data_IF_009799876511
#
_entry.id   IF_009799876511
#
_cell.length_a   1.000
_cell.length_b   1.000
_cell.length_c   1.000
_cell.angle_alpha   90.00
_cell.angle_beta   90.00
_cell.angle_gamma   90.00
#
_symmetry.space_group_name_H-M   'P 1'
#
loop_
_entity.id
_entity.type
_entity.pdbx_description
1 polymer ?
#
# COMPACT_ATOMS: atom_id res chain seq x y z
N UNK A 1 -25.88 17.20 -5.74
CA UNK A 1 -24.50 17.84 -5.39
C UNK A 1 -24.00 18.18 -6.85
N UNK A 2 -23.50 19.28 -7.34
CA UNK A 2 -22.55 19.24 -8.44
C UNK A 2 -21.18 19.12 -8.16
N UNK A 3 -20.59 18.16 -8.54
CA UNK A 3 -19.12 17.66 -8.59
C UNK A 3 -18.46 19.36 -8.15
N UNK A 4 -17.51 19.04 -7.35
CA UNK A 4 -16.78 20.17 -6.67
C UNK A 4 -15.46 19.65 -7.92
N UNK A 5 -14.93 20.91 -8.69
CA UNK A 5 -14.37 21.10 -9.75
C UNK A 5 -12.78 20.67 -8.90
N UNK A 6 -12.16 19.87 -9.98
CA UNK A 6 -10.97 19.27 -9.63
C UNK A 6 -9.84 20.77 -10.29
N UNK A 7 -8.75 20.57 -9.16
CA UNK A 7 -7.66 21.49 -9.93
C UNK A 7 -6.10 20.92 -9.93
N UNK A 8 -5.27 21.67 -10.93
CA UNK A 8 -3.85 21.04 -10.84
C UNK A 8 -3.28 22.24 -10.98
N UNK A 9 -1.81 22.56 -10.70
CA UNK A 9 -1.00 23.90 -10.86
C UNK A 9 0.09 22.53 -11.87
N UNK A 10 0.76 23.61 -12.70
CA UNK A 10 2.44 23.13 -13.28
C UNK A 10 3.01 24.17 -12.88
N UNK A 11 3.86 24.20 -12.63
CA UNK A 11 5.72 25.18 -13.24
C UNK A 11 6.05 24.09 -14.42
N UNK A 12 5.99 24.55 -16.01
CA UNK A 12 6.23 24.25 -16.66
C UNK A 12 7.67 24.60 -17.72
N UNK A 13 8.32 24.07 -17.60
CA UNK A 13 9.71 24.38 -18.16
C UNK A 13 9.44 23.89 -19.74
N UNK A 14 9.70 24.90 -20.53
CA UNK A 14 9.60 24.80 -22.23
C UNK A 14 11.15 24.91 -22.65
N UNK A 15 11.32 23.46 -23.35
CA UNK A 15 13.18 23.76 -24.03
C UNK A 15 12.90 25.20 -24.78
N UNK A 16 14.14 25.44 -24.86
CA UNK A 16 14.48 26.88 -25.55
C UNK A 16 13.87 27.93 -24.77
N UNK A 17 13.03 27.73 -23.60
CA UNK A 17 13.11 28.91 -22.95
C UNK A 17 13.81 29.21 -21.79
N UNK A 18 13.87 30.29 -21.66
CA UNK A 18 14.85 30.91 -20.34
C UNK A 18 13.82 30.37 -19.19
N UNK A 19 12.81 30.95 -19.19
CA UNK A 19 11.79 31.34 -18.09
C UNK A 19 10.42 29.96 -18.04
N UNK A 20 10.30 29.54 -17.28
CA UNK A 20 9.02 28.23 -16.81
C UNK A 20 7.70 29.61 -16.64
N UNK A 21 6.53 28.75 -17.50
CA UNK A 21 5.51 29.32 -17.31
C UNK A 21 4.48 28.02 -16.30
N UNK A 22 3.65 29.33 -15.70
CA UNK A 22 3.02 28.54 -14.49
C UNK A 22 1.37 28.32 -14.93
N UNK A 23 0.90 27.43 -15.10
CA UNK A 23 -0.30 26.63 -15.79
C UNK A 23 -1.38 26.21 -14.23
N UNK A 24 -2.66 27.54 -13.87
CA UNK A 24 -3.03 26.51 -13.08
C UNK A 24 -4.44 26.30 -14.01
N UNK A 25 -5.05 24.80 -14.07
CA UNK A 25 -6.19 24.21 -14.25
C UNK A 25 -7.21 23.96 -13.41
N UNK A 26 -8.29 23.67 -13.63
CA UNK A 26 -9.56 23.70 -13.49
C UNK A 26 -10.47 22.79 -14.20
N UNK A 27 -10.64 21.29 -13.68
CA UNK A 27 -11.08 20.51 -14.47
C UNK A 27 -12.44 20.28 -13.96
N UNK A 28 -13.35 19.96 -14.65
CA UNK A 28 -14.81 19.45 -15.03
C UNK A 28 -14.83 18.07 -15.52
N UNK A 29 -16.17 17.26 -15.26
CA UNK A 29 -16.24 16.59 -15.96
C UNK A 29 -16.71 16.19 -17.56
N UNK A 30 -17.02 17.39 -17.88
CA UNK A 30 -17.09 18.04 -19.54
C UNK A 30 -16.44 19.03 -20.14
N UNK A 31 -15.64 19.66 -19.00
CA UNK A 31 -15.09 20.71 -19.63
C UNK A 31 -13.84 21.34 -18.84
N UNK A 32 -13.20 22.19 -19.26
CA UNK A 32 -12.07 22.58 -18.56
C UNK A 32 -11.66 24.33 -18.24
N UNK A 33 -11.13 24.96 -17.53
CA UNK A 33 -10.64 26.16 -17.78
C UNK A 33 -8.66 26.07 -17.67
N UNK A 34 -7.89 27.03 -18.37
CA UNK A 34 -6.89 27.11 -17.71
C UNK A 34 -6.49 28.72 -17.87
N UNK A 35 -5.36 28.62 -16.85
CA UNK A 35 -4.89 30.06 -16.74
C UNK A 35 -3.86 29.57 -16.65
N UNK A 36 -2.50 30.72 -17.60
CA UNK A 36 -1.83 30.55 -18.14
C UNK A 36 -0.45 31.45 -17.33
N UNK A 37 0.58 31.76 -16.57
CA UNK A 37 1.03 32.76 -16.70
C UNK A 37 2.56 32.69 -16.67
N UNK A 38 3.56 33.91 -17.78
CA UNK A 38 4.89 33.70 -17.67
C UNK A 38 5.25 34.43 -16.68
N UNK A 39 4.44 35.60 -15.40
CA UNK A 39 4.62 35.93 -14.94
C UNK A 39 4.29 37.95 -15.25
N UNK A 40 4.70 38.15 -16.38
CA UNK A 40 4.17 39.38 -16.58
C UNK A 40 3.23 39.37 -17.64
N UNK A 41 2.84 38.43 -18.67
CA UNK A 41 1.47 38.79 -19.63
C UNK A 41 0.60 37.04 -18.56
N UNK A 42 -0.16 36.98 -18.92
CA UNK A 42 -1.18 35.97 -18.81
C UNK A 42 -2.19 35.75 -19.94
N UNK A 43 -2.50 33.98 -19.79
CA UNK A 43 -3.06 33.68 -21.01
C UNK A 43 -4.51 32.83 -20.40
N UNK A 44 -5.70 32.96 -21.01
CA UNK A 44 -6.87 31.83 -20.50
C UNK A 44 -7.24 31.17 -21.77
N UNK A 45 -7.46 29.88 -21.02
CA UNK A 45 -8.33 29.14 -21.90
C UNK A 45 -9.13 28.40 -21.44
N UNK A 46 -10.75 28.84 -22.03
CA UNK A 46 -11.86 28.21 -21.28
C UNK A 46 -12.29 27.42 -22.51
N UNK A 47 -11.86 26.02 -22.24
CA UNK A 47 -12.24 24.46 -23.34
C UNK A 47 -13.73 24.86 -22.86
N UNK A 48 -15.13 25.50 -23.93
CA UNK A 48 -16.37 24.63 -23.97
C UNK A 48 -16.74 22.99 -23.67
N UNK A 49 -18.06 22.66 -23.42
CA UNK A 49 -18.54 21.37 -22.98
C UNK A 49 -18.58 20.91 -24.85
N UNK A 50 -18.64 21.47 -25.85
CA UNK A 50 -18.79 21.42 -26.78
C UNK A 50 -17.52 21.53 -27.62
N UNK A 51 -16.81 22.13 -27.35
CA UNK A 51 -15.19 22.23 -28.30
C UNK A 51 -14.52 20.95 -27.25
N UNK A 52 -14.94 20.90 -26.05
CA UNK A 52 -14.17 19.64 -25.40
C UNK A 52 -14.46 18.14 -26.28
N UNK A 53 -16.36 18.24 -26.60
CA UNK A 53 -16.62 16.86 -27.41
C UNK A 53 -16.17 16.63 -28.43
N UNK A 54 -16.11 17.94 -29.28
CA UNK A 54 -15.89 18.19 -30.48
C UNK A 54 -14.05 17.37 -30.64
N UNK A 55 -13.52 17.72 -30.11
CA UNK A 55 -12.11 17.80 -29.50
C UNK A 55 -11.44 16.12 -29.75
N UNK A 56 -12.52 15.44 -28.36
CA UNK A 56 -12.83 13.77 -28.22
C UNK A 56 -13.06 13.30 -29.11
N UNK A 57 -13.97 13.52 -29.70
CA UNK A 57 -14.44 13.06 -31.32
C UNK A 57 -13.63 13.11 -32.02
N UNK A 58 -12.71 14.13 -32.19
CA UNK A 58 -11.70 13.95 -33.79
C UNK A 58 -10.26 13.05 -32.99
N UNK A 59 -10.17 12.83 -31.55
CA UNK A 59 -9.12 11.19 -31.50
C UNK A 59 -9.76 9.80 -30.50
N UNK A 60 -11.10 10.15 -31.31
CA UNK A 60 -11.72 8.60 -31.10
C UNK A 60 -12.09 8.36 -29.84
N UNK A 61 -11.96 9.20 -28.93
CA UNK A 61 -11.95 9.15 -27.30
C UNK A 61 -13.22 9.25 -26.92
N UNK A 62 -13.42 8.74 -25.36
CA UNK A 62 -14.88 9.75 -24.35
C UNK A 62 -14.14 10.59 -23.91
N UNK A 63 -15.25 11.68 -23.63
CA UNK A 63 -14.87 13.22 -23.02
C UNK A 63 -14.45 13.18 -22.03
N UNK A 64 -14.34 11.89 -21.19
CA UNK A 64 -14.00 11.74 -19.92
C UNK A 64 -12.58 11.47 -19.80
N UNK A 65 -12.38 10.40 -20.73
CA UNK A 65 -10.61 10.24 -20.92
C UNK A 65 -9.85 11.30 -21.92
N UNK A 66 -10.57 11.74 -22.78
CA UNK A 66 -9.88 12.96 -23.28
C UNK A 66 -9.61 14.21 -21.94
N UNK A 67 -10.42 14.48 -20.83
CA UNK A 67 -10.24 15.70 -20.06
C UNK A 67 -9.45 14.52 -18.81
N UNK A 68 -9.27 13.64 -18.33
CA UNK A 68 -8.23 13.02 -18.18
C UNK A 68 -7.03 13.09 -18.25
N UNK A 69 -6.43 12.48 -19.43
CA UNK A 69 -5.35 12.83 -20.32
C UNK A 69 -4.73 13.99 -20.31
N UNK A 70 -5.66 15.09 -20.49
CA UNK A 70 -5.25 16.42 -20.25
C UNK A 70 -4.96 16.86 -18.46
N UNK A 71 -5.56 16.15 -17.66
CA UNK A 71 -5.23 16.63 -16.40
C UNK A 71 -4.22 15.99 -15.66
N UNK A 72 -3.61 14.34 -16.67
CA UNK A 72 -2.12 13.97 -16.26
C UNK A 72 -1.46 14.85 -16.51
N UNK A 73 -1.34 15.36 -17.53
CA UNK A 73 -0.39 15.64 -18.37
C UNK A 73 -0.21 17.37 -17.59
N UNK A 74 -1.36 18.18 -17.63
CA UNK A 74 -1.30 19.64 -17.20
C UNK A 74 -1.30 19.68 -15.38
N UNK A 75 -1.11 18.25 -14.60
CA UNK A 75 -0.94 17.45 -13.47
C UNK A 75 0.42 18.11 -13.11
N UNK A 76 1.40 17.45 -13.72
CA UNK A 76 2.67 17.04 -13.83
C UNK A 76 3.00 16.89 -15.16
N UNK A 77 4.35 17.06 -15.20
CA UNK A 77 5.04 17.79 -16.59
C UNK A 77 5.75 16.03 -16.49
N UNK A 78 5.51 15.00 -17.70
CA UNK A 78 5.14 13.71 -18.10
C UNK A 78 6.98 13.57 -18.31
N UNK A 79 7.71 12.26 -18.41
CA UNK A 79 8.73 12.24 -18.85
C UNK A 79 8.74 12.11 -20.19
N UNK A 80 9.52 12.21 -20.89
CA UNK A 80 9.94 12.02 -22.62
C UNK A 80 8.83 12.93 -23.54
N UNK A 81 7.46 13.85 -23.06
CA UNK A 81 7.23 14.33 -23.46
C UNK A 81 7.50 15.57 -23.53
N UNK A 82 7.46 16.01 -25.57
CA UNK A 82 8.05 17.41 -25.66
C UNK A 82 6.63 18.74 -25.43
N UNK A 83 6.84 19.69 -24.67
CA UNK A 83 5.84 20.69 -24.03
C UNK A 83 6.47 22.02 -25.10
N UNK A 84 5.17 22.74 -25.47
CA UNK A 84 5.25 23.89 -26.22
C UNK A 84 4.30 25.38 -25.79
N UNK A 85 4.42 26.32 -26.30
CA UNK A 85 3.54 27.36 -25.24
C UNK A 85 4.42 28.38 -26.42
N UNK A 86 3.68 28.48 -28.17
CA UNK A 86 3.98 29.23 -29.15
C UNK A 86 2.79 30.38 -29.33
N UNK A 87 3.31 31.40 -29.81
CA UNK A 87 2.47 32.53 -30.99
C UNK A 87 1.71 31.33 -31.79
N UNK A 88 0.48 31.99 -31.70
CA UNK A 88 -0.19 31.50 -32.32
C UNK A 88 -1.23 31.91 -33.32
N UNK A 89 -0.96 33.59 -33.36
CA UNK A 89 -1.63 34.69 -34.19
C UNK A 89 -2.33 35.22 -33.61
N UNK A 90 -3.02 36.39 -33.56
CA UNK A 90 -4.85 37.38 -33.15
C UNK A 90 -3.92 37.80 -31.83
N UNK A 91 -3.19 37.05 -30.85
CA UNK A 91 -2.74 37.76 -29.67
C UNK A 91 -2.88 36.06 -28.76
N UNK A 92 -3.00 35.07 -29.64
CA UNK A 92 -3.20 33.87 -28.72
C UNK A 92 -1.85 33.23 -28.67
N UNK A 93 -1.92 32.42 -27.66
CA UNK A 93 -0.93 31.35 -27.84
C UNK A 93 -1.20 29.98 -27.85
N UNK A 94 -0.28 28.76 -28.18
CA UNK A 94 -0.64 27.61 -28.20
C UNK A 94 -0.09 26.63 -27.27
N UNK A 95 -0.32 26.40 -26.49
CA UNK A 95 -0.31 25.59 -25.22
C UNK A 95 -0.47 23.82 -25.98
N UNK A 96 1.00 23.07 -26.25
CA UNK A 96 0.80 22.15 -26.95
C UNK A 96 1.74 20.95 -26.20
N UNK A 97 1.53 19.50 -25.78
CA UNK A 97 1.91 18.48 -25.46
C UNK A 97 2.63 17.29 -26.48
N UNK A 98 3.41 16.77 -26.71
CA UNK A 98 3.78 15.61 -27.08
C UNK A 98 3.37 14.16 -26.73
N UNK A 99 2.38 13.06 -26.63
CA UNK A 99 2.44 11.95 -26.23
C UNK A 99 2.26 10.59 -26.91
N UNK A 100 2.05 9.58 -26.22
CA UNK A 100 2.32 8.16 -27.33
C UNK A 100 1.11 7.63 -26.86
N UNK A 101 0.29 7.06 -27.91
CA UNK A 101 -0.73 5.96 -27.63
C UNK A 101 -0.48 5.19 -28.84
N UNK A 102 -0.68 3.79 -28.51
CA UNK A 102 -0.59 2.87 -29.19
C UNK A 102 0.54 2.69 -30.22
N UNK A 103 1.66 3.19 -30.07
CA UNK A 103 2.68 3.07 -30.72
C UNK A 103 2.86 4.01 -31.78
N UNK A 104 1.91 5.52 -31.72
CA UNK A 104 1.73 6.39 -32.72
C UNK A 104 2.34 7.49 -31.51
N UNK A 105 3.13 8.35 -31.77
CA UNK A 105 2.97 9.62 -31.29
C UNK A 105 2.60 10.75 -31.61
N UNK A 106 1.40 11.55 -30.74
CA UNK A 106 0.34 12.39 -30.99
C UNK A 106 0.90 13.58 -30.64
N UNK A 107 0.11 15.07 -31.08
CA UNK A 107 0.27 15.98 -30.10
C UNK A 107 -1.32 16.46 -29.90
N UNK A 108 -1.18 16.93 -28.22
CA UNK A 108 -2.28 17.43 -27.65
C UNK A 108 -2.21 19.22 -28.32
N UNK A 109 -2.90 20.04 -28.94
CA UNK A 109 -2.93 21.14 -28.85
C UNK A 109 -4.02 22.33 -28.56
N UNK A 110 -4.05 23.59 -27.84
CA UNK A 110 -4.98 24.12 -27.47
C UNK A 110 -4.59 25.66 -27.89
N UNK A 111 -5.42 26.26 -28.18
CA UNK A 111 -5.20 28.04 -28.04
C UNK A 111 -5.63 28.43 -26.82
N UNK A 112 -4.93 29.84 -26.64
CA UNK A 112 -5.13 30.32 -25.17
C UNK A 112 -5.31 31.82 -25.54
N UNK A 113 -6.23 32.40 -25.20
CA UNK A 113 -6.68 33.91 -25.95
C UNK A 113 -5.46 34.76 -24.42
N UNK A 114 -4.99 36.22 -25.03
CA UNK A 114 -4.42 36.90 -23.91
C UNK A 114 -5.85 37.20 -23.15
N UNK A 115 -5.37 36.97 -21.51
CA UNK A 115 -6.15 37.80 -20.95
C UNK A 115 -6.11 39.20 -20.74
N UNK A 116 -7.12 39.83 -20.24
CA UNK A 116 -7.66 41.02 -20.44
C UNK A 116 -7.14 41.64 -19.41
N UNK A 117 -6.87 41.19 -18.20
CA UNK A 117 -6.03 41.54 -16.85
C UNK A 117 -5.27 40.62 -16.91
N UNK A 118 -3.73 40.67 -16.70
CA UNK A 118 -2.71 39.94 -16.55
C UNK A 118 -2.36 40.06 -15.57
N UNK A 119 -2.38 41.27 -15.07
CA UNK A 119 -2.16 41.27 -13.07
C UNK A 119 -2.88 40.19 -12.54
N UNK A 120 -4.64 40.67 -12.55
CA UNK A 120 -5.59 39.74 -11.60
C UNK A 120 -5.22 38.35 -12.00
N UNK A 121 -5.02 37.50 -13.11
CA UNK A 121 -4.80 36.30 -13.95
C UNK A 121 -3.52 36.09 -13.02
N UNK A 122 -2.78 36.68 -13.24
CA UNK A 122 -1.45 36.14 -12.35
C UNK A 122 -1.73 36.47 -10.87
N UNK A 123 -2.03 37.13 -10.53
CA UNK A 123 -2.36 37.36 -8.64
C UNK A 123 -3.39 36.31 -8.67
N UNK A 124 -4.15 35.97 -9.02
CA UNK A 124 -5.13 34.50 -8.87
C UNK A 124 -4.75 33.43 -9.11
N UNK A 125 -4.02 33.17 -9.77
CA UNK A 125 -3.07 31.96 -9.66
C UNK A 125 -2.12 31.80 -8.56
N UNK A 126 -1.16 33.18 -8.19
CA UNK A 126 -0.56 32.81 -6.82
C UNK A 126 -1.30 32.84 -5.30
N UNK A 127 -2.51 33.53 -5.52
CA UNK A 127 -3.50 33.25 -4.51
C UNK A 127 -4.10 31.65 -4.59
N UNK A 128 -4.35 31.47 -5.53
CA UNK A 128 -4.46 29.84 -5.29
C UNK A 128 -3.68 28.93 -4.73
N UNK A 129 -2.50 29.52 -5.76
CA UNK A 129 -0.89 28.23 -4.79
C UNK A 129 -0.72 28.98 -3.24
N UNK A 130 -0.76 30.17 -2.74
CA UNK A 130 -0.70 30.35 -1.25
C UNK A 130 -1.79 30.01 -0.37
N UNK A 131 -2.87 29.86 -1.25
CA UNK A 131 -3.91 29.14 -0.35
C UNK A 131 -3.99 27.26 -0.13
N UNK A 132 -3.81 27.05 -1.40
CA UNK A 132 -2.89 25.40 -1.31
C UNK A 132 -2.03 25.26 -0.45
N UNK A 133 -1.05 25.74 -0.04
CA UNK A 133 0.29 25.79 0.62
C UNK A 133 -0.01 26.02 2.15
N UNK A 134 -0.89 26.62 2.52
CA UNK A 134 -1.68 27.34 3.55
C UNK A 134 -2.25 25.56 4.15
N UNK A 135 -3.82 25.28 3.43
CA UNK A 135 -4.11 24.53 3.41
C UNK A 135 -3.28 22.42 3.49
N UNK A 136 -2.60 22.53 2.72
CA UNK A 136 -1.44 21.50 2.89
C UNK A 136 -0.66 21.39 3.34
N UNK A 137 -0.17 22.84 3.90
CA UNK A 137 0.46 22.59 5.43
C UNK A 137 -0.02 22.29 6.62
N UNK A 138 -1.05 22.90 7.20
CA UNK A 138 -1.96 22.47 7.93
C UNK A 138 -2.37 20.69 7.81
N UNK A 139 -2.75 20.45 6.77
CA UNK A 139 -2.90 19.09 6.64
C UNK A 139 -1.62 17.74 7.16
N UNK A 140 -0.45 18.24 6.71
CA UNK A 140 0.55 17.50 6.99
C UNK A 140 0.76 17.91 8.68
N UNK A 141 1.07 18.51 9.29
CA UNK A 141 1.03 18.82 10.94
C UNK A 141 -0.05 18.09 11.80
N UNK A 142 -1.51 18.21 11.55
CA UNK A 142 -2.87 16.94 11.63
C UNK A 142 -2.07 15.91 11.45
N UNK A 143 -1.71 15.28 9.91
CA UNK A 143 -1.27 13.92 10.17
C UNK A 143 -0.01 13.34 10.42
N UNK A 144 0.70 14.39 10.83
CA UNK A 144 1.79 14.11 11.83
C UNK A 144 1.45 14.02 12.85
N UNK A 145 0.92 14.61 13.47
CA UNK A 145 0.49 14.82 15.21
C UNK A 145 -0.82 13.31 15.10
N UNK A 146 -1.15 12.85 14.54
CA UNK A 146 -2.50 11.49 14.45
C UNK A 146 -1.47 10.30 14.33
N UNK A 147 -0.46 10.33 13.69
CA UNK A 147 0.60 9.58 13.05
C UNK A 147 1.61 9.19 14.04
N UNK A 148 1.76 10.29 14.84
CA UNK A 148 2.89 10.34 16.32
C UNK A 148 2.32 8.88 17.09
N UNK A 149 0.94 10.24 17.83
CA UNK A 149 0.18 9.04 18.14
C UNK A 149 -0.52 7.54 18.57
N UNK A 150 -0.57 7.48 17.19
CA UNK A 150 -0.83 5.98 16.69
C UNK A 150 -0.08 5.01 16.58
N UNK A 151 1.65 5.67 16.39
CA UNK A 151 2.79 4.80 16.89
C UNK A 151 2.96 4.77 18.14
N UNK A 152 2.60 5.49 19.13
CA UNK A 152 2.87 5.59 20.37
C UNK A 152 2.07 4.00 20.79
N UNK A 153 0.62 4.49 20.43
CA UNK A 153 0.20 3.54 21.13
C UNK A 153 -0.04 2.13 20.86
N UNK A 154 0.63 1.81 18.60
CA UNK A 154 0.91 0.46 18.56
C UNK A 154 2.28 0.27 19.59
N UNK A 155 2.85 0.76 20.00
CA UNK A 155 4.22 0.80 20.93
C UNK A 155 3.65 -0.23 21.99
N UNK A 156 2.63 1.05 22.60
CA UNK A 156 2.03 0.25 23.68
C UNK A 156 1.50 -0.82 23.84
N UNK A 157 0.48 -1.20 22.59
CA UNK A 157 0.06 -2.38 22.52
C UNK A 157 0.82 -3.60 22.35
N UNK A 158 1.98 -3.49 21.08
CA UNK A 158 3.40 -4.81 21.48
C UNK A 158 3.75 -5.20 22.27
N UNK A 159 4.32 -3.94 23.61
CA UNK A 159 4.51 -4.33 24.50
C UNK A 159 3.57 -4.81 25.73
N UNK A 160 2.20 -4.45 25.46
CA UNK A 160 1.05 -5.34 26.63
C UNK A 160 0.75 -6.54 25.82
N UNK A 161 1.04 -7.31 24.71
CA UNK A 161 0.51 -8.32 23.87
C UNK A 161 2.04 -9.36 24.46
N UNK A 162 3.37 -8.40 24.45
CA UNK A 162 4.76 -9.16 24.53
C UNK A 162 4.62 -9.62 26.35
N UNK A 163 3.96 -8.90 27.51
CA UNK A 163 3.31 -9.56 28.14
C UNK A 163 2.91 -10.12 28.67
N UNK A 164 1.66 -10.23 27.95
CA UNK A 164 0.56 -11.20 28.19
C UNK A 164 1.35 -12.48 27.65
N UNK A 165 2.10 -12.62 26.63
CA UNK A 165 2.61 -13.79 26.14
C UNK A 165 3.66 -14.34 27.29
N UNK A 166 4.34 -13.71 27.97
CA UNK A 166 5.16 -14.01 28.91
C UNK A 166 4.84 -14.88 30.07
N UNK A 167 3.68 -13.87 30.33
CA UNK A 167 2.54 -14.33 31.96
C UNK A 167 1.67 -15.95 31.56
N UNK A 168 1.22 -15.85 30.38
CA UNK A 168 0.51 -16.77 29.57
C UNK A 168 2.02 -18.19 29.73
N UNK A 169 3.02 -18.18 28.99
CA UNK A 169 3.58 -19.12 29.35
C UNK A 169 4.29 -19.83 30.79
N UNK A 170 4.66 -18.65 31.81
CA UNK A 170 4.96 -18.96 32.64
C UNK A 170 3.48 -19.59 33.64
N UNK A 171 2.27 -19.43 33.37
CA UNK A 171 1.18 -19.84 33.81
C UNK A 171 0.88 -21.64 33.58
N UNK A 172 0.92 -21.50 31.62
CA UNK A 172 1.15 -22.95 31.68
C UNK A 172 2.12 -23.65 31.90
N UNK A 173 2.82 -23.47 32.04
CA UNK A 173 4.59 -23.85 32.86
C UNK A 173 3.91 -24.59 34.44
N UNK A 174 3.72 -23.71 35.13
CA UNK A 174 3.26 -23.86 36.53
C UNK A 174 1.55 -24.79 36.31
N UNK A 175 0.95 -24.93 35.57
CA UNK A 175 -0.34 -25.26 35.70
C UNK A 175 0.39 -27.13 35.14
N UNK A 176 1.30 -27.44 34.03
CA UNK A 176 1.57 -28.26 33.21
C UNK A 176 2.70 -28.98 34.85
N UNK A 177 3.37 -28.44 35.76
CA UNK A 177 3.94 -28.82 36.92
C UNK A 177 2.63 -29.17 37.86
N UNK A 178 2.13 -28.62 38.02
CA UNK A 178 0.99 -29.08 39.08
C UNK A 178 0.36 -30.35 38.39
N UNK A 179 0.03 -30.45 36.74
CA UNK A 179 -0.58 -31.48 36.36
C UNK A 179 0.01 -32.83 36.32
N UNK A 180 1.35 -33.13 36.02
CA UNK A 180 2.62 -33.85 36.22
C UNK A 180 2.37 -34.14 37.80
N UNK A 181 2.64 -33.31 38.73
CA UNK A 181 2.52 -33.65 40.23
C UNK A 181 1.10 -34.65 40.40
N UNK A 182 0.66 -34.36 39.85
CA UNK A 182 -0.51 -35.47 40.60
C UNK A 182 -1.47 -36.39 39.67
N UNK A 183 -0.39 -36.56 38.46
CA UNK A 183 -0.29 -37.92 37.93
C UNK A 183 1.03 -38.63 38.26
N UNK A 184 1.76 -38.03 38.79
CA UNK A 184 3.14 -39.00 39.34
C UNK A 184 2.54 -39.47 40.60
N UNK A 185 1.37 -38.76 41.22
CA UNK A 185 1.24 -39.07 42.66
C UNK A 185 -0.19 -40.94 42.14
N UNK A 186 -0.74 -40.14 41.66
CA UNK A 186 -1.58 -40.77 40.92
C UNK A 186 -0.96 -42.60 40.66
N UNK A 187 -0.18 -42.07 39.67
CA UNK A 187 0.98 -43.87 38.61
C UNK A 187 1.96 -44.31 40.34
N UNK A 188 2.13 -43.65 41.45
CA UNK A 188 2.88 -43.97 42.46
C UNK A 188 1.92 -44.87 43.26
N UNK A 189 0.86 -43.99 43.88
CA UNK A 189 -0.26 -45.28 44.42
C UNK A 189 -0.54 -46.27 43.73
N UNK A 190 -1.19 -46.43 42.22
CA UNK A 190 -1.32 -47.72 41.11
C UNK A 190 -0.21 -48.77 41.88
N UNK A 191 0.80 -48.11 41.97
CA UNK A 191 2.17 -49.10 41.90
C UNK A 191 2.18 -49.52 43.56
N UNK A 192 1.50 -48.62 44.20
CA UNK A 192 1.57 -49.31 46.03
C UNK A 192 0.52 -50.21 46.17
N UNK A 193 -0.82 -49.99 44.86
CA UNK A 193 -1.84 -51.15 45.51
C UNK A 193 -1.24 -52.39 44.36
N UNK A 194 -0.68 -52.21 42.85
CA UNK A 194 -0.23 -53.73 42.79
C UNK A 194 0.82 -54.11 43.38
N UNK A 195 1.73 -53.91 44.36
CA UNK A 195 2.50 -54.13 45.16
C UNK A 195 1.74 -55.13 46.13
N UNK A 196 0.93 -54.11 47.00
CA UNK A 196 0.28 -54.86 47.88
C UNK A 196 -0.94 -56.42 47.66
N UNK A 197 -1.17 -55.83 46.26
CA UNK A 197 -2.12 -57.02 45.85
C UNK A 197 -1.09 -58.38 45.51
N UNK A 198 -0.31 -58.08 44.79
CA UNK A 198 0.76 -58.74 44.81
C UNK A 198 1.18 -59.78 45.83
N UNK A 199 1.60 -58.57 46.79
CA UNK A 199 2.17 -59.32 48.05
C UNK A 199 1.59 -59.99 49.06
N UNK A 200 -0.56 -59.91 48.74
CA UNK A 200 -1.43 -60.47 49.55
C UNK A 200 -1.38 -61.67 48.48
N UNK A 201 -1.50 -62.15 47.34
CA UNK A 201 -1.22 -63.25 46.51
C UNK A 201 0.15 -64.17 46.59
N UNK A 202 1.22 -63.05 46.99
CA UNK A 202 2.31 -64.29 47.66
C UNK A 202 2.38 -64.59 49.14
N UNK A 203 1.97 -64.35 49.62
CA UNK A 203 1.29 -64.43 51.29
C UNK A 203 0.34 -65.28 51.41
N UNK A 204 -0.47 -65.93 50.20
CA UNK A 204 -1.33 -66.55 50.16
C UNK A 204 -0.92 -67.80 49.07
N UNK A 205 0.03 -68.30 49.30
CA UNK A 205 0.03 -70.01 48.95
C UNK A 205 1.33 -70.48 48.56
N UNK A 206 1.34 -72.36 48.75
CA UNK A 206 1.99 -73.53 48.29
C UNK A 206 0.71 -74.38 48.19
N UNK A 207 1.02 -75.32 47.81
CA UNK A 207 0.74 -75.19 46.04
C UNK A 207 -0.14 -75.95 45.31
N UNK A 208 -0.60 -75.84 44.11
CA UNK A 208 -1.26 -76.83 42.84
C UNK A 208 -2.34 -76.81 43.47
N UNK A 209 -3.04 -76.87 42.15
CA UNK A 209 -2.86 -77.50 41.09
C UNK A 209 -3.30 -76.88 39.46
N UNK A 210 -2.91 -77.36 38.24
CA UNK A 210 -3.07 -76.95 37.03
C UNK A 210 -4.71 -77.01 36.54
N UNK A 211 -5.41 -76.36 36.21
CA UNK A 211 -5.90 -76.88 34.93
C UNK A 211 -5.96 -75.58 33.50
N UNK A 212 -5.80 -76.10 32.72
CA UNK A 212 -5.66 -75.59 31.46
C UNK A 212 -7.71 -74.55 31.15
N UNK A 213 -7.54 -73.65 30.17
CA UNK A 213 -7.76 -73.18 29.26
C UNK A 213 -8.04 -72.07 28.88
N UNK A 214 -7.63 -71.75 27.40
CA UNK A 214 -8.47 -70.78 26.57
C UNK A 214 -8.01 -69.39 26.58
N UNK A 215 -7.25 -69.01 25.37
CA UNK A 215 -6.99 -68.16 24.40
C UNK A 215 -8.16 -67.35 24.55
N UNK A 216 -8.29 -65.48 24.98
CA UNK A 216 -8.69 -64.78 24.12
C UNK A 216 -7.77 -63.24 24.45
N UNK A 217 -6.80 -63.35 23.10
CA UNK A 217 -6.08 -62.14 22.84
C UNK A 217 -7.37 -61.04 22.34
N UNK A 218 -7.13 -59.83 22.51
CA UNK A 218 -7.50 -58.85 21.92
C UNK A 218 -6.37 -57.93 21.64
N UNK A 219 -5.47 -58.46 20.67
CA UNK A 219 -4.66 -57.19 20.25
C UNK A 219 -5.76 -56.17 19.80
N UNK A 220 -5.33 -55.04 19.96
CA UNK A 220 -5.98 -54.10 19.05
C UNK A 220 -4.86 -53.06 18.80
N UNK A 221 -4.81 -53.30 17.62
CA UNK A 221 -3.59 -52.46 16.37
C UNK A 221 -3.40 -50.92 16.64
N UNK A 222 -2.02 -50.45 16.74
CA UNK A 222 -1.52 -49.43 16.45
C UNK A 222 -1.94 -49.57 14.86
N UNK A 223 -2.60 -48.70 13.94
CA UNK A 223 -2.55 -47.99 12.85
C UNK A 223 -3.58 -47.22 12.43
N UNK A 224 -3.37 -45.97 12.70
CA UNK A 224 -2.93 -45.10 11.26
C UNK A 224 -4.26 -45.11 10.55
N UNK A 225 -4.52 -44.41 10.12
CA UNK A 225 -4.20 -43.40 9.32
C UNK A 225 -5.48 -42.37 8.60
N UNK A 226 -5.79 -41.04 9.00
CA UNK A 226 -6.09 -39.88 8.22
C UNK A 226 -8.00 -39.69 7.97
N UNK A 227 -8.15 -38.40 8.36
CA UNK A 227 -8.89 -37.75 7.24
C UNK A 227 -9.74 -36.48 8.12
N UNK A 228 -8.87 -35.36 8.11
CA UNK A 228 -9.42 -34.07 8.39
C UNK A 228 -10.42 -33.96 9.20
N UNK A 229 -10.18 -32.52 10.03
CA UNK A 229 -11.02 -31.58 10.80
C UNK A 229 -10.63 -30.37 10.74
N UNK A 230 -10.13 -29.96 9.99
CA UNK A 230 -9.78 -28.27 10.28
C UNK A 230 -11.03 -27.53 11.10
N UNK A 231 -10.55 -26.65 11.90
CA UNK A 231 -11.42 -25.92 12.67
C UNK A 231 -10.52 -24.45 12.55
N UNK A 232 -11.48 -23.83 12.43
CA UNK A 232 -11.11 -22.32 12.65
C UNK A 232 -10.29 -21.72 13.85
N UNK A 233 -9.50 -21.09 13.77
CA UNK A 233 -8.95 -20.32 14.74
C UNK A 233 -7.76 -18.47 14.04
N UNK A 234 -8.62 -17.51 13.49
CA UNK A 234 -7.89 -16.61 13.44
C UNK A 234 -7.05 -15.78 14.01
N UNK A 235 -6.06 -15.66 13.35
CA UNK A 235 -4.67 -14.53 13.96
C UNK A 235 -4.22 -14.10 12.43
N UNK A 236 -4.73 -12.22 12.58
CA UNK A 236 -3.77 -11.58 11.82
C UNK A 236 -2.15 -11.65 12.42
N UNK A 237 -1.51 -11.18 11.65
CA UNK A 237 -0.35 -10.32 11.58
C UNK A 237 0.88 -10.98 12.56
N UNK A 238 2.34 -11.03 12.22
CA UNK A 238 3.05 -10.21 11.45
C UNK A 238 4.35 -10.69 11.07
N UNK A 239 4.92 -9.84 10.46
CA UNK A 239 6.47 -10.07 9.34
C UNK A 239 7.54 -10.88 10.17
N UNK A 240 8.60 -11.16 9.59
CA UNK A 240 9.84 -10.20 9.22
C UNK A 240 10.77 -10.92 7.91
N UNK A 241 11.60 -10.06 7.30
CA UNK A 241 12.41 -10.49 6.75
C UNK A 241 13.18 -11.17 6.26
N UNK A 242 14.51 -11.68 4.85
CA UNK A 242 15.53 -11.60 5.27
C UNK A 242 15.92 -11.62 3.75
N UNK A 243 16.48 -10.32 2.94
CA UNK A 243 17.71 -10.40 2.47
C UNK A 243 18.06 -8.72 2.11
N UNK A 244 18.87 -8.58 2.90
CA UNK A 244 20.02 -7.51 2.57
C UNK A 244 21.08 -8.14 1.45
N UNK A 245 21.55 -7.95 0.31
CA UNK A 245 22.68 -7.92 -0.06
C UNK A 245 23.63 -6.76 -0.35
N UNK A 246 24.56 -7.00 0.88
CA UNK A 246 25.92 -5.98 0.81
C UNK A 246 26.82 -6.83 -0.27
N UNK A 247 27.67 -6.17 -1.20
CA UNK A 247 29.06 -5.80 -1.12
C UNK A 247 30.00 -7.50 -1.79
N UNK A 248 30.29 -6.83 -3.24
CA UNK A 248 32.13 -7.32 -3.36
C UNK A 248 31.81 -6.73 -4.77
N UNK A 249 33.22 -6.08 -4.89
CA UNK A 249 34.01 -5.72 -5.86
C UNK A 249 34.79 -6.33 -6.72
N UNK A 250 34.76 -6.95 -7.97
CA UNK A 250 35.96 -8.00 -8.94
C UNK A 250 36.22 -6.94 -9.91
N UNK A 251 37.21 -5.99 -9.64
CA UNK A 251 37.87 -6.01 -11.27
C UNK A 251 38.71 -7.06 -12.31
N UNK A 252 38.10 -7.22 -13.28
CA UNK A 252 38.97 -7.51 -14.30
C UNK A 252 39.56 -6.45 -15.48
N UNK A 253 40.95 -6.05 -15.19
CA UNK A 253 40.90 -5.63 -16.74
C UNK A 253 41.42 -6.47 -17.76
N UNK A 254 40.80 -6.04 -18.57
CA UNK A 254 41.47 -6.69 -20.26
C UNK A 254 41.46 -5.42 -21.18
N UNK A 255 42.85 -5.40 -21.85
CA UNK A 255 42.98 -4.53 -23.08
C UNK A 255 42.80 -5.39 -23.98
N UNK A 256 42.44 -4.85 -25.37
CA UNK A 256 42.53 -4.53 -26.27
C UNK A 256 43.28 -5.64 -27.55
N UNK A 257 43.60 -6.13 -28.43
CA UNK A 257 44.34 -5.58 -29.59
C UNK A 257 43.78 -5.02 -30.66
N UNK A 258 44.36 -4.23 -31.23
CA UNK A 258 44.23 -3.93 -33.08
C UNK A 258 43.41 -2.75 -33.30
#
# INVERSE_FOLDING_TARGET
>A
MEPTPRHSCLKLQIPNQSEPIFIKATWFPSHFHLSITDGLHAWLCNASEDEVRERAAQWDQPVSDYIALAERFLGFQQPGSVYGFSDAGDGHRRLSWTFEKEGTKLEWRWKCGLSPDSRSTTAGVLDFLMNANIRLSEEVVIKTQSFERLKVEAEKCLAQSEKFNNEKAEFESAIYAKFLGVLNSKKAKLRELRDQISKEETTGKLPQEEDESTDKTLSFDDESDNEAIEEESSKNLTGTSKHVSTSRPRGRKRVAPR
#
